data_IF_325264793896
#
_entry.id   IF_325264793896
#
_cell.length_a   1.000
_cell.length_b   1.000
_cell.length_c   1.000
_cell.angle_alpha   90.00
_cell.angle_beta   90.00
_cell.angle_gamma   90.00
#
_symmetry.space_group_name_H-M   'P 1'
#
loop_
_entity.id
_entity.type
_entity.pdbx_description
1 polymer ?
#
# COMPACT_ATOMS: atom_id res chain seq x y z
N UNK A 1 19.02 -23.28 -2.45
CA UNK A 1 18.47 -22.85 -3.80
C UNK A 1 17.32 -21.06 -2.52
N UNK A 2 18.29 -20.85 -1.64
CA UNK A 2 17.09 -19.46 -1.02
C UNK A 2 18.47 -18.26 -1.49
N UNK A 3 19.21 -18.52 -2.42
CA UNK A 3 19.81 -17.29 -2.67
C UNK A 3 19.59 -16.59 -4.44
N UNK A 4 19.26 -17.00 -5.17
CA UNK A 4 18.68 -16.37 -6.57
C UNK A 4 17.79 -15.17 -6.39
N UNK A 5 16.69 -14.81 -5.10
CA UNK A 5 15.92 -13.91 -5.19
C UNK A 5 17.01 -12.68 -4.22
N UNK A 6 17.65 -12.91 -3.49
CA UNK A 6 18.56 -12.07 -2.87
C UNK A 6 19.01 -11.30 -3.57
N UNK A 7 20.11 -11.82 -4.66
CA UNK A 7 21.14 -11.22 -5.60
C UNK A 7 20.24 -10.45 -6.54
N UNK A 8 19.35 -10.96 -7.25
CA UNK A 8 18.04 -10.60 -8.31
C UNK A 8 17.37 -8.77 -7.60
N UNK A 9 16.99 -8.74 -6.17
CA UNK A 9 16.50 -7.72 -5.56
C UNK A 9 17.73 -6.51 -4.70
N UNK A 10 18.70 -7.30 -4.53
CA UNK A 10 19.62 -6.71 -3.38
C UNK A 10 19.70 -4.78 -4.10
N UNK A 11 19.57 -4.75 -4.87
CA UNK A 11 20.17 -3.19 -5.61
C UNK A 11 18.78 -2.12 -5.28
N UNK A 12 17.54 -2.78 -5.37
CA UNK A 12 15.90 -2.28 -5.15
C UNK A 12 15.94 -2.19 -3.57
N UNK A 13 16.31 -3.20 -3.03
CA UNK A 13 16.34 -2.92 -1.53
C UNK A 13 17.26 -1.95 -1.00
N UNK A 14 18.10 -2.26 -1.20
CA UNK A 14 19.59 -1.35 -1.36
C UNK A 14 19.04 0.00 -1.46
N UNK A 15 18.41 0.69 -2.22
CA UNK A 15 18.14 1.59 -2.88
C UNK A 15 17.10 2.46 -1.56
N UNK A 16 16.18 1.35 -0.76
CA UNK A 16 15.38 2.07 -0.29
C UNK A 16 15.88 2.16 1.14
N UNK A 17 16.56 1.08 1.85
CA UNK A 17 17.70 1.13 3.19
C UNK A 17 18.41 2.43 3.14
N UNK A 18 19.24 2.98 1.74
CA UNK A 18 19.71 4.08 1.72
C UNK A 18 18.86 5.11 2.39
N UNK A 19 18.06 5.03 1.81
CA UNK A 19 17.31 6.21 1.80
C UNK A 19 16.51 6.35 3.32
N UNK A 20 16.27 5.83 3.84
CA UNK A 20 15.77 5.68 5.25
C UNK A 20 16.58 5.64 6.68
N UNK A 21 18.08 5.15 6.54
CA UNK A 21 19.54 5.40 7.09
C UNK A 21 19.63 6.78 7.15
N UNK A 22 19.70 7.50 6.05
CA UNK A 22 19.87 8.93 6.19
C UNK A 22 19.04 9.57 6.66
N UNK A 23 17.86 9.53 7.38
CA UNK A 23 17.00 9.94 7.99
C UNK A 23 16.41 9.77 9.32
N UNK A 24 17.76 8.39 9.71
CA UNK A 24 17.77 8.11 11.04
C UNK A 24 18.84 7.65 11.82
N UNK A 25 19.08 8.71 13.16
CA UNK A 25 20.45 8.77 13.33
C UNK A 25 20.89 7.05 14.15
N UNK A 26 19.89 6.09 14.18
CA UNK A 26 20.52 4.64 15.18
C UNK A 26 20.31 3.92 14.61
N UNK A 27 19.78 3.76 13.37
CA UNK A 27 19.62 2.30 12.13
C UNK A 27 20.87 1.97 11.85
N UNK A 28 21.19 0.64 12.07
CA UNK A 28 22.28 -0.32 10.69
C UNK A 28 21.87 -0.51 9.45
N UNK A 29 22.34 -0.11 8.16
CA UNK A 29 21.93 -0.14 7.09
C UNK A 29 21.13 -1.61 6.67
N UNK A 30 22.61 -2.66 7.42
CA UNK A 30 22.09 -4.11 7.74
C UNK A 30 20.91 -4.57 7.64
N UNK A 31 20.41 -3.99 8.82
CA UNK A 31 19.04 -4.03 9.40
C UNK A 31 18.15 -3.88 8.57
N UNK A 32 18.15 -2.92 8.03
CA UNK A 32 17.00 -2.27 7.22
C UNK A 32 17.32 -3.11 6.08
N UNK A 33 18.44 -3.60 5.42
CA UNK A 33 18.25 -4.25 3.78
C UNK A 33 17.46 -5.59 4.73
N UNK A 34 17.89 -6.38 6.26
CA UNK A 34 16.44 -7.79 6.30
C UNK A 34 15.63 -7.47 6.44
N UNK A 35 14.69 -6.61 7.23
CA UNK A 35 13.35 -5.98 6.86
C UNK A 35 12.95 -5.66 5.75
N UNK A 36 14.20 -4.95 4.61
CA UNK A 36 13.63 -4.71 3.55
C UNK A 36 13.27 -6.28 2.96
N UNK A 37 14.19 -7.50 2.58
CA UNK A 37 14.14 -8.75 2.05
C UNK A 37 12.56 -9.13 3.45
N UNK A 38 12.78 -8.71 4.17
CA UNK A 38 10.95 -9.70 4.76
C UNK A 38 9.93 -9.15 3.96
N UNK A 39 9.75 -7.37 3.75
CA UNK A 39 8.94 -7.13 3.20
C UNK A 39 8.67 -7.67 2.08
N UNK A 40 9.61 -7.97 1.11
CA UNK A 40 9.81 -7.91 -0.09
C UNK A 40 9.44 -9.88 -0.15
N UNK A 41 9.65 -10.70 0.86
CA UNK A 41 9.12 -11.94 0.57
C UNK A 41 7.44 -12.39 0.75
N UNK A 42 7.23 -11.28 1.57
CA UNK A 42 5.53 -10.93 1.57
C UNK A 42 5.22 -10.50 0.89
N UNK A 43 5.62 -9.65 0.09
CA UNK A 43 4.44 -8.93 -1.72
C UNK A 43 4.97 -10.75 -2.47
N UNK A 44 6.11 -11.27 -2.20
CA UNK A 44 6.08 -12.78 -3.46
C UNK A 44 5.20 -13.28 -3.17
N UNK A 45 4.79 -13.52 -1.39
CA UNK A 45 3.39 -14.24 -1.76
C UNK A 45 2.15 -13.88 -1.70
N UNK A 46 1.85 -12.88 -1.59
CA UNK A 46 0.48 -12.21 -2.02
C UNK A 46 0.77 -11.99 -3.41
N UNK A 47 1.30 -11.38 -4.33
CA UNK A 47 1.28 -10.65 -5.62
C UNK A 47 0.70 -11.43 -6.52
N UNK A 48 -0.54 -10.99 -6.98
CA UNK A 48 -1.15 -11.65 -7.79
C UNK A 48 -1.11 -10.91 -9.25
N UNK A 49 -0.61 -11.74 -10.55
CA UNK A 49 0.06 -11.29 -12.09
C UNK A 49 -1.39 -10.68 -12.41
N UNK A 50 -2.36 -10.87 -11.79
CA UNK A 50 -3.69 -10.32 -12.59
C UNK A 50 -3.82 -8.70 -12.06
N UNK A 51 -3.23 -8.36 -11.39
CA UNK A 51 -3.08 -6.78 -10.90
C UNK A 51 -2.92 -5.93 -11.81
N UNK A 52 -2.34 -6.01 -12.46
CA UNK A 52 -1.87 -5.10 -13.80
C UNK A 52 -1.07 -4.15 -13.34
N UNK A 53 -0.19 -3.86 -12.83
CA UNK A 53 0.90 -3.89 -11.80
C UNK A 53 1.97 -4.42 -11.79
N UNK A 54 3.50 -3.54 -11.69
CA UNK A 54 4.63 -4.52 -11.57
C UNK A 54 4.83 -5.12 -10.68
N UNK A 55 4.99 -6.15 -10.52
CA UNK A 55 5.72 -6.90 -9.03
C UNK A 55 6.56 -6.09 -8.28
N UNK A 56 8.03 -4.96 -8.72
CA UNK A 56 8.82 -4.11 -8.09
C UNK A 56 7.55 -3.50 -7.58
N UNK A 57 6.34 -2.34 -8.37
CA UNK A 57 5.77 -1.61 -7.25
C UNK A 57 5.15 -2.53 -6.64
N UNK A 58 4.62 -3.40 -7.06
CA UNK A 58 3.80 -3.99 -5.47
C UNK A 58 4.49 -4.07 -4.03
N UNK A 59 6.14 -4.59 -4.23
CA UNK A 59 6.85 -5.12 -3.42
C UNK A 59 6.90 -3.63 -2.76
N UNK A 60 7.11 -2.70 -3.59
CA UNK A 60 8.21 -0.93 -2.96
C UNK A 60 7.08 -0.71 -1.02
N UNK A 61 5.93 -0.83 -1.47
CA UNK A 61 5.05 -0.71 -0.42
C UNK A 61 5.70 -1.68 0.86
N UNK A 62 5.67 -2.95 0.90
CA UNK A 62 5.96 -3.63 1.65
C UNK A 62 7.12 -3.59 2.10
N UNK A 63 8.19 -3.50 1.64
CA UNK A 63 9.45 -3.56 1.60
C UNK A 63 9.86 -1.87 2.34
N UNK A 64 8.95 -0.53 2.12
CA UNK A 64 9.53 0.30 2.44
C UNK A 64 8.56 0.19 4.26
N UNK A 65 7.48 -0.29 4.10
CA UNK A 65 6.82 -0.54 5.48
C UNK A 65 7.23 -1.59 6.42
N UNK A 66 8.21 -2.87 5.97
CA UNK A 66 8.62 -3.30 7.00
C UNK A 66 9.93 -2.27 7.49
N UNK A 67 10.74 -1.78 6.81
CA UNK A 67 12.15 -0.93 7.05
C UNK A 67 11.34 0.24 8.01
N UNK A 68 10.13 0.63 7.68
CA UNK A 68 9.84 2.12 8.64
C UNK A 68 8.99 1.30 10.13
N UNK A 69 8.58 -0.09 10.13
CA UNK A 69 7.82 -0.35 11.26
C UNK A 69 9.19 -0.30 11.91
N UNK A 70 10.34 -1.33 11.56
CA UNK A 70 11.52 -1.43 12.26
C UNK A 70 12.01 0.11 12.67
N UNK A 71 12.25 0.76 12.13
CA UNK A 71 12.88 2.32 12.33
C UNK A 71 12.23 3.01 13.65
N UNK A 72 10.44 2.76 13.29
CA UNK A 72 9.89 3.13 14.60
C UNK A 72 10.00 2.35 15.84
N UNK A 73 10.20 1.06 15.49
CA UNK A 73 10.59 0.24 16.70
C UNK A 73 11.16 0.52 17.66
N UNK A 74 12.48 0.57 17.16
CA UNK A 74 14.13 1.07 17.37
C UNK A 74 14.05 2.72 18.04
N UNK A 75 12.88 3.60 17.60
CA UNK A 75 13.54 4.63 17.69
C UNK A 75 12.15 4.45 19.20
N UNK A 76 11.74 3.80 20.02
CA UNK A 76 10.89 3.95 21.30
C UNK A 76 10.90 2.75 21.72
N UNK A 77 11.29 2.76 22.79
CA UNK A 77 11.72 1.19 23.76
C UNK A 77 10.69 1.04 24.47
N UNK A 78 9.50 1.32 24.14
CA UNK A 78 7.90 0.75 24.68
C UNK A 78 6.77 0.29 23.82
N UNK A 79 7.34 0.17 22.45
CA UNK A 79 6.54 -1.08 22.24
C UNK A 79 5.76 -2.49 22.26
N UNK A 80 5.26 -2.79 23.10
CA UNK A 80 4.86 -3.94 23.71
C UNK A 80 4.06 -5.02 22.14
N UNK A 81 4.78 -6.05 21.92
CA UNK A 81 4.31 -6.57 21.09
C UNK A 81 3.27 -6.75 20.56
N UNK A 82 2.96 -5.72 19.29
CA UNK A 82 2.06 -5.63 18.28
C UNK A 82 1.93 -7.10 18.23
N UNK A 83 0.84 -7.50 18.50
CA UNK A 83 0.02 -8.82 18.06
C UNK A 83 0.12 -8.34 16.63
N UNK A 84 0.82 -9.49 15.96
CA UNK A 84 0.36 -9.60 14.66
C UNK A 84 -0.70 -9.99 13.74
N UNK A 85 -1.62 -9.90 14.65
CA UNK A 85 -3.18 -9.89 13.93
C UNK A 85 -3.18 -8.88 12.36
N UNK A 86 -2.75 -9.89 11.79
CA UNK A 86 -2.78 -10.21 9.92
C UNK A 86 -4.12 -9.66 9.69
N UNK A 87 -5.79 -9.09 10.49
CA UNK A 87 -6.68 -8.37 10.93
C UNK A 87 -6.51 -7.17 10.06
N UNK A 88 -5.39 -6.24 10.05
CA UNK A 88 -5.28 -5.10 9.54
C UNK A 88 -5.12 -4.96 8.03
N UNK A 89 -4.40 -6.25 7.65
CA UNK A 89 -3.88 -6.10 6.12
C UNK A 89 -4.88 -7.02 5.49
N UNK A 90 -5.76 -8.27 5.87
CA UNK A 90 -7.05 -8.38 5.30
C UNK A 90 -8.26 -7.16 5.76
N UNK A 91 -8.07 -6.15 5.95
CA UNK A 91 -9.14 -5.24 6.06
C UNK A 91 -9.06 -4.59 4.92
N UNK A 92 -7.70 -4.18 3.78
CA UNK A 92 -7.80 -3.71 2.51
C UNK A 92 -7.83 -4.18 1.39
N UNK A 93 -8.00 -5.91 1.64
CA UNK A 93 -8.33 -7.32 0.41
C UNK A 93 -9.89 -7.04 1.11
N UNK A 94 -10.19 -7.10 2.13
CA UNK A 94 -11.59 -7.05 1.97
C UNK A 94 -12.99 -5.54 1.93
N UNK A 95 -12.03 -4.38 2.14
CA UNK A 95 -12.70 -3.44 1.92
C UNK A 95 -13.07 -3.53 0.28
N UNK A 96 -12.09 -3.92 -0.78
CA UNK A 96 -11.82 -3.62 -1.50
C UNK A 96 -13.23 -5.06 -2.34
N UNK A 97 -13.55 -5.47 -1.68
CA UNK A 97 -14.13 -7.01 -1.53
C UNK A 97 -16.00 -6.51 -1.26
N UNK A 98 -16.10 -5.74 -0.21
CA UNK A 98 -16.90 -5.44 0.12
C UNK A 98 -17.05 -4.25 -0.78
N UNK A 99 -16.54 -3.66 -1.58
CA UNK A 99 -17.27 -2.20 -2.31
C UNK A 99 -18.24 -2.72 -3.55
N UNK A 100 -18.81 -3.78 -3.53
CA UNK A 100 -19.74 -4.20 -4.43
C UNK A 100 -21.31 -3.73 -3.94
N UNK A 101 -21.16 -3.23 -3.09
CA UNK A 101 -22.58 -2.72 -2.41
C UNK A 101 -22.83 -1.76 -2.98
N UNK A 102 -24.32 -1.32 -3.52
CA UNK A 102 -24.80 -0.25 -4.22
C UNK A 102 -24.50 1.25 -3.19
N UNK A 103 -24.38 1.24 -2.08
CA UNK A 103 -24.48 2.35 -1.46
C UNK A 103 -23.39 3.42 -1.64
N UNK A 104 -22.25 2.81 -2.37
CA UNK A 104 -21.04 3.86 -2.41
C UNK A 104 -21.22 5.23 -3.67
N UNK A 105 -22.31 4.49 -4.33
CA UNK A 105 -22.57 5.77 -5.65
C UNK A 105 -23.48 6.75 -4.99
N UNK A 106 -24.14 6.65 -3.85
CA UNK A 106 -24.59 8.04 -2.96
C UNK A 106 -23.16 8.83 -2.61
N UNK A 107 -22.77 8.25 -2.10
CA UNK A 107 -21.16 9.19 -1.49
C UNK A 107 -20.76 9.84 -2.12
N UNK A 108 -20.65 9.18 -3.14
CA UNK A 108 -19.40 10.19 -4.45
C UNK A 108 -20.67 11.50 -5.30
N UNK A 109 -20.52 12.45 -5.12
CA UNK A 109 -21.32 13.55 -5.64
C UNK A 109 -20.54 14.04 -6.85
N UNK A 110 -19.76 13.84 -7.38
CA UNK A 110 -19.42 14.29 -8.61
C UNK A 110 -18.77 13.25 -9.60
N UNK A 111 -19.42 13.14 -10.72
CA UNK A 111 -18.97 12.49 -11.85
C UNK A 111 -17.97 11.58 -11.89
N UNK A 112 -16.51 13.07 -12.02
CA UNK A 112 -15.39 12.69 -11.81
C UNK A 112 -14.73 11.24 -10.77
N UNK A 113 -15.44 12.00 -9.54
CA UNK A 113 -15.16 10.77 -8.30
C UNK A 113 -15.60 9.52 -8.53
N UNK A 114 -16.75 9.33 -9.22
CA UNK A 114 -17.03 8.06 -9.66
C UNK A 114 -16.29 7.19 -10.63
N UNK A 115 -15.82 8.25 -11.49
CA UNK A 115 -15.23 7.76 -12.70
C UNK A 115 -13.60 7.01 -12.29
N UNK A 116 -12.95 8.00 -11.68
CA UNK A 116 -11.75 7.40 -10.70
C UNK A 116 -11.83 6.21 -9.69
N UNK A 117 -13.19 6.57 -9.17
CA UNK A 117 -13.21 5.61 -8.09
C UNK A 117 -13.86 4.05 -8.96
N UNK A 118 -14.25 4.16 -9.84
CA UNK A 118 -14.85 2.75 -10.82
C UNK A 118 -13.42 2.05 -11.61
N UNK A 119 -13.09 3.12 -11.65
CA UNK A 119 -11.37 2.84 -12.71
C UNK A 119 -10.32 2.48 -11.76
N UNK A 120 -10.18 2.98 -10.29
CA UNK A 120 -8.96 2.10 -9.76
C UNK A 120 -9.64 1.30 -8.58
N UNK A 121 -10.41 1.69 -8.04
CA UNK A 121 -11.12 0.57 -7.31
C UNK A 121 -11.42 -0.74 -7.90
N UNK A 122 -12.51 -0.27 -9.02
CA UNK A 122 -13.40 -2.03 -9.36
C UNK A 122 -12.44 -2.77 -10.74
N UNK A 123 -11.46 -1.40 -11.28
CA UNK A 123 -11.12 -1.75 -12.64
C UNK A 123 -9.47 -1.91 -12.44
N UNK A 124 -8.80 -1.67 -10.92
CA UNK A 124 -7.67 -1.92 -10.73
C UNK A 124 -6.76 -0.96 -11.73
N UNK A 125 -6.96 0.17 -12.12
CA UNK A 125 -6.22 0.83 -13.55
C UNK A 125 -5.23 1.88 -12.85
N UNK A 126 -3.82 1.67 -12.84
CA UNK A 126 -2.68 2.76 -12.59
C UNK A 126 -3.13 4.13 -13.28
N UNK A 127 -2.83 4.93 -12.17
CA UNK A 127 -3.28 6.58 -11.75
C UNK A 127 -2.82 7.09 -13.22
N UNK A 128 -1.86 6.40 -14.21
CA UNK A 128 -1.16 7.36 -15.54
C UNK A 128 -2.03 6.64 -16.27
N UNK A 129 -2.53 5.64 -16.56
CA UNK A 129 -3.78 5.57 -17.32
C UNK A 129 -5.24 6.09 -17.26
N UNK A 130 -5.18 5.81 -15.77
CA UNK A 130 -6.64 6.69 -15.19
C UNK A 130 -6.58 8.40 -15.96
N UNK A 131 -5.46 8.94 -15.52
CA UNK A 131 -5.49 9.88 -15.70
C UNK A 131 -5.62 10.41 -18.01
N UNK A 132 -4.86 9.88 -18.36
CA UNK A 132 -4.71 9.32 -19.72
C UNK A 132 -6.32 9.23 -20.26
N UNK A 133 -6.94 8.69 -19.82
CA UNK A 133 -8.27 8.35 -20.03
C UNK A 133 -9.64 9.06 -19.93
N UNK A 134 -9.30 9.77 -18.67
CA UNK A 134 -9.96 10.83 -18.15
C UNK A 134 -9.72 12.00 -18.59
N UNK A 135 -8.23 12.36 -19.36
CA UNK A 135 -7.62 13.48 -19.69
C UNK A 135 -7.43 14.78 -18.48
N UNK A 136 -7.00 14.26 -17.65
CA UNK A 136 -6.56 15.07 -16.45
C UNK A 136 -5.76 14.66 -16.20
N UNK A 137 -4.62 15.63 -15.45
CA UNK A 137 -3.64 15.44 -15.06
C UNK A 137 -3.44 13.94 -13.71
N UNK A 138 -2.33 13.68 -13.78
CA UNK A 138 -1.85 12.05 -12.96
C UNK A 138 -2.13 13.01 -11.41
N UNK A 139 -1.63 14.21 -11.26
CA UNK A 139 -1.81 14.87 -9.40
C UNK A 139 -3.24 14.75 -9.22
N UNK A 140 -3.78 15.44 -10.33
CA UNK A 140 -5.50 15.35 -9.54
C UNK A 140 -6.38 14.16 -9.76
N UNK A 141 -6.08 12.94 -10.48
CA UNK A 141 -6.05 11.34 -10.16
C UNK A 141 -6.28 11.57 -8.43
N UNK A 142 -4.46 11.91 -8.10
CA UNK A 142 -3.92 11.01 -6.62
C UNK A 142 -4.89 12.29 -6.00
N UNK A 143 -4.91 13.56 -6.19
CA UNK A 143 -5.81 13.71 -5.14
C UNK A 143 -7.58 13.87 -4.66
N UNK A 144 -7.72 13.53 -6.09
CA UNK A 144 -9.07 12.67 -6.15
C UNK A 144 -9.32 11.53 -5.59
N UNK A 145 -8.10 10.59 -5.64
CA UNK A 145 -8.17 9.08 -4.76
C UNK A 145 -7.98 9.74 -2.95
N UNK A 146 -7.07 10.30 -2.98
CA UNK A 146 -7.14 10.74 -1.35
C UNK A 146 -8.35 11.28 -0.46
N UNK A 147 -9.27 12.01 -1.39
CA UNK A 147 -10.18 12.41 -0.99
C UNK A 147 -11.37 11.61 -0.98
N UNK A 148 -11.20 10.27 -1.73
CA UNK A 148 -12.13 8.99 -1.84
C UNK A 148 -11.74 8.54 -0.83
N UNK A 149 -10.14 8.00 -0.37
CA UNK A 149 -10.24 7.73 0.84
C UNK A 149 -10.76 8.00 2.72
N UNK A 150 -10.79 9.58 2.15
CA UNK A 150 -10.85 10.02 3.28
C UNK A 150 -12.19 10.10 3.63
N UNK A 151 -12.95 10.19 2.13
CA UNK A 151 -14.84 10.21 2.81
C UNK A 151 -15.18 8.96 2.80
N UNK A 152 -14.33 7.67 2.80
CA UNK A 152 -14.40 6.20 3.24
C UNK A 152 -14.60 6.40 4.50
N UNK A 153 -13.43 6.94 4.93
CA UNK A 153 -12.96 6.75 6.43
C UNK A 153 -13.74 7.34 7.43
N UNK A 154 -14.25 8.67 6.52
CA UNK A 154 -15.10 9.67 7.48
C UNK A 154 -16.70 8.78 7.89
N UNK A 155 -17.02 8.28 7.22
CA UNK A 155 -18.16 6.94 6.72
C UNK A 155 -17.83 6.17 8.06
N UNK A 156 -18.07 6.27 9.34
CA UNK A 156 -18.47 5.36 10.25
C UNK A 156 -19.41 4.11 10.13
N UNK A 157 -20.55 4.22 9.52
CA UNK A 157 -21.57 3.71 9.29
C UNK A 157 -20.94 2.91 8.40
N UNK A 158 -20.12 2.24 7.45
CA UNK A 158 -19.77 1.24 7.34
C UNK A 158 -18.77 0.68 7.19
N UNK A 159 -18.32 0.83 8.02
CA UNK A 159 -17.19 0.29 9.60
C UNK A 159 -17.73 -0.30 10.41
N UNK A 160 -18.66 0.04 10.77
CA UNK A 160 -19.75 -0.47 11.82
C UNK A 160 -20.67 -1.99 11.13
N UNK A 161 -21.11 -1.62 10.27
CA UNK A 161 -21.44 -2.97 9.53
C UNK A 161 -20.82 -4.45 9.24
N UNK A 162 -19.25 -4.11 9.93
CA UNK A 162 -18.57 -4.85 10.06
C UNK A 162 -17.78 -5.60 11.65
N UNK A 163 -19.17 -5.39 12.43
CA UNK A 163 -18.89 -5.80 13.36
C UNK A 163 -20.27 -7.40 13.65
#
# INVERSE_FOLDING_TARGET
>A
MKDKNFARFYNFVLFFAKKYMNRSSNVEIEDLIQEGFLGLKIAEERFKKDMNISFLTYASYWVKKMMLKYINVNRESDYKEINDDISYYENYDTIFQNCKDGNIQKLLKSELERKVYKLFFIDNLPLDKIANILNIRREKVRQIKEKLIRKIKSNKELVNNLK
#
